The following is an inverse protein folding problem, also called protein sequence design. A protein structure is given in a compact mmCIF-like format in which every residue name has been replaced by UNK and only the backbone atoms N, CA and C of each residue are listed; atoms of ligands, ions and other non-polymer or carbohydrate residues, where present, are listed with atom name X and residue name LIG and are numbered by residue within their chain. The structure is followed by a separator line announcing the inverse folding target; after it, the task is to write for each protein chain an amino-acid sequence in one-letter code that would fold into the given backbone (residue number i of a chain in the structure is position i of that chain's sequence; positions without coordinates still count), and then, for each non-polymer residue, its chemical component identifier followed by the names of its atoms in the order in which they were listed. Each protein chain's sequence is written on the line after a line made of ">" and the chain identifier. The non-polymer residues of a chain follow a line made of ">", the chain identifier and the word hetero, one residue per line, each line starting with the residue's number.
data_IF_921216178323
#
_entry.id   IF_921216178323
#
_cell.length_a   1.000
_cell.length_b   1.000
_cell.length_c   1.000
_cell.angle_alpha   90.00
_cell.angle_beta   90.00
_cell.angle_gamma   90.00
#
_symmetry.space_group_name_H-M   'P 1'
#
loop_
_entity.id
_entity.type
_entity.pdbx_description
1 polymer ?
#
# COMPACT_ATOMS: atom_id res chain seq x y z
N UNK A 1 3.42 -23.92 -11.50
CA UNK A 1 3.52 -22.63 -12.60
C UNK A 1 2.34 -21.81 -12.22
N UNK A 2 2.62 -20.67 -10.98
CA UNK A 2 1.49 -19.87 -11.00
C UNK A 2 1.58 -18.78 -11.28
N UNK A 3 1.29 -18.98 -13.03
CA UNK A 3 1.39 -17.57 -13.56
C UNK A 3 0.07 -17.33 -14.53
N UNK A 4 -1.14 -16.85 -13.60
CA UNK A 4 -2.13 -16.77 -13.75
C UNK A 4 -2.43 -15.24 -13.71
N UNK A 5 -3.87 -14.83 -14.27
CA UNK A 5 -4.41 -13.27 -14.14
C UNK A 5 -4.35 -13.21 -12.51
N UNK A 6 -4.97 -13.93 -11.63
CA UNK A 6 -4.80 -13.59 -10.15
C UNK A 6 -3.78 -13.95 -9.17
N UNK A 7 -2.63 -13.90 -9.94
CA UNK A 7 -1.26 -13.98 -8.98
C UNK A 7 -1.00 -12.68 -8.14
N UNK A 8 -1.26 -11.61 -8.30
CA UNK A 8 -1.52 -10.48 -7.49
C UNK A 8 -3.00 -10.71 -6.87
N UNK A 9 -2.97 -10.00 -5.45
CA UNK A 9 -4.72 -9.64 -4.68
C UNK A 9 -4.45 -8.44 -5.44
N UNK A 10 -6.15 -8.42 -6.11
CA UNK A 10 -6.68 -7.41 -6.26
C UNK A 10 -7.73 -6.65 -5.54
N UNK A 11 -7.89 -5.12 -5.40
CA UNK A 11 -8.84 -4.64 -4.99
C UNK A 11 -9.99 -5.02 -5.40
N UNK A 12 -11.62 -5.02 -4.82
CA UNK A 12 -12.80 -4.98 -5.38
C UNK A 12 -12.97 -3.63 -6.15
N UNK A 13 -13.10 -4.11 -7.64
CA UNK A 13 -13.50 -2.28 -8.64
C UNK A 13 -14.40 -1.50 -7.52
N UNK A 14 -14.62 -0.38 -7.65
CA UNK A 14 -15.06 1.25 -7.03
C UNK A 14 -16.55 0.36 -7.88
N UNK A 15 -17.74 0.36 -7.08
CA UNK A 15 -18.77 0.20 -7.85
C UNK A 15 -20.01 1.68 -7.27
N UNK A 16 -19.33 2.77 -7.53
CA UNK A 16 -19.80 3.77 -7.69
C UNK A 16 -21.69 3.91 -7.54
N UNK A 17 -21.79 3.15 -8.61
CA UNK A 17 -24.07 3.41 -8.50
C UNK A 17 -24.40 2.68 -6.83
N UNK A 18 -23.68 2.58 -6.34
CA UNK A 18 -24.32 2.11 -5.06
C UNK A 18 -23.58 2.78 -3.62
N UNK A 19 -22.14 3.25 -3.89
CA UNK A 19 -22.14 4.10 -3.23
C UNK A 19 -20.47 4.83 -3.76
N UNK A 20 -20.47 6.40 -3.91
CA UNK A 20 -19.33 6.88 -4.42
C UNK A 20 -18.88 8.10 -3.66
N UNK A 21 -19.01 7.84 -1.84
CA UNK A 21 -18.19 8.58 -0.99
C UNK A 21 -16.86 7.80 -0.81
N UNK A 22 -15.63 8.26 -1.08
CA UNK A 22 -14.79 7.62 -0.42
C UNK A 22 -14.46 7.88 0.85
N UNK A 23 -13.78 6.91 1.36
CA UNK A 23 -13.11 7.22 3.08
C UNK A 23 -12.10 8.03 2.64
N UNK A 24 -11.93 8.55 4.12
CA UNK A 24 -10.90 9.58 4.25
C UNK A 24 -9.29 8.79 4.36
N UNK A 25 -8.46 9.49 3.93
CA UNK A 25 -6.79 9.14 4.01
C UNK A 25 -6.69 8.81 5.46
N UNK A 26 -5.91 7.30 5.78
CA UNK A 26 -5.33 6.78 7.08
C UNK A 26 -4.40 8.02 7.82
N UNK A 27 -4.51 7.91 8.34
CA UNK A 27 -2.64 8.43 9.03
C UNK A 27 -1.57 6.99 8.79
N UNK A 28 -0.63 8.15 8.51
CA UNK A 28 0.40 6.90 8.32
C UNK A 28 1.87 7.77 9.19
N UNK A 29 2.57 6.74 9.58
CA UNK A 29 3.95 6.70 10.34
C UNK A 29 4.62 5.66 9.80
N UNK A 30 6.16 6.01 9.79
CA UNK A 30 6.97 5.31 9.97
C UNK A 30 8.32 4.89 10.84
N UNK A 31 8.54 3.92 11.19
CA UNK A 31 9.82 3.59 11.69
C UNK A 31 10.65 2.70 10.97
N UNK A 32 12.08 3.06 10.89
CA UNK A 32 13.23 2.13 10.27
C UNK A 32 13.31 1.28 11.22
N UNK A 33 13.56 0.13 10.54
CA UNK A 33 13.98 -1.45 11.53
C UNK A 33 14.79 -2.49 10.56
N UNK A 34 15.81 -2.04 11.02
CA UNK A 34 16.86 -3.18 10.75
C UNK A 34 17.23 -3.63 9.29
N UNK A 35 17.08 -2.53 7.83
CA UNK A 35 17.01 -3.21 6.37
C UNK A 35 16.14 -2.81 5.74
N UNK A 36 15.06 -2.32 6.82
CA UNK A 36 12.96 -2.30 6.39
C UNK A 36 12.79 -0.84 6.59
N UNK A 37 11.45 -0.72 6.60
CA UNK A 37 11.05 0.72 6.73
C UNK A 37 9.85 -0.15 7.13
N UNK A 38 9.78 -0.11 8.61
CA UNK A 38 7.89 -0.61 9.05
C UNK A 38 6.91 0.64 8.74
N UNK A 39 5.82 0.42 8.17
CA UNK A 39 4.87 1.26 8.20
C UNK A 39 3.80 1.10 8.89
N UNK A 40 3.56 1.83 9.44
CA UNK A 40 2.32 1.74 9.79
C UNK A 40 1.13 2.88 9.81
N UNK A 41 -0.46 2.29 9.63
CA UNK A 41 -1.34 3.28 9.53
C UNK A 41 -2.52 2.96 10.47
N UNK A 42 -3.47 4.13 10.54
CA UNK A 42 -4.48 3.92 11.59
C UNK A 42 -5.79 4.82 10.78
N UNK A 43 -6.82 4.43 11.30
CA UNK A 43 -7.90 5.60 10.53
C UNK A 43 -9.10 5.86 11.76
N UNK A 44 -9.21 7.06 11.86
CA UNK A 44 -10.35 7.20 12.97
C UNK A 44 -11.76 6.78 13.03
N UNK A 45 -12.17 6.68 11.72
CA UNK A 45 -13.58 5.97 11.44
C UNK A 45 -13.20 4.48 10.87
N UNK A 46 -12.28 3.14 12.13
CA UNK A 46 -12.11 2.23 11.18
C UNK A 46 -13.18 1.24 10.71
N UNK A 47 -14.69 1.10 10.77
CA UNK A 47 -15.55 0.56 10.47
C UNK A 47 -15.88 0.49 8.57
N UNK A 48 -15.54 1.51 8.37
CA UNK A 48 -15.89 2.37 6.94
C UNK A 48 -14.76 1.96 6.20
N UNK A 49 -13.69 0.88 6.51
CA UNK A 49 -12.12 0.46 5.99
C UNK A 49 -12.69 -0.98 5.91
N UNK A 50 -12.42 -1.59 4.79
CA UNK A 50 -12.53 -3.10 4.47
C UNK A 50 -11.20 -3.67 3.86
N UNK A 51 -10.10 -2.75 3.34
CA UNK A 51 -8.70 -3.25 2.93
C UNK A 51 -8.11 -1.79 3.34
N UNK A 52 -6.96 -2.30 2.88
CA UNK A 52 -6.16 -1.14 2.85
C UNK A 52 -5.05 -1.30 1.47
N UNK A 53 -4.28 -0.57 0.68
CA UNK A 53 -3.65 -0.66 -0.54
C UNK A 53 -2.02 -0.67 0.30
N UNK A 54 -1.07 -0.39 0.49
CA UNK A 54 0.39 -0.39 1.09
C UNK A 54 0.99 -0.35 -0.51
N UNK A 55 1.21 1.11 -0.80
CA UNK A 55 1.94 0.95 -2.09
C UNK A 55 3.55 1.67 -1.94
N UNK A 56 4.36 0.70 -2.62
CA UNK A 56 6.01 1.18 -1.91
C UNK A 56 6.24 1.36 -3.37
N UNK A 57 7.37 2.79 -3.60
CA UNK A 57 7.87 2.59 -5.07
C UNK A 57 9.60 2.49 -4.67
N UNK A 58 9.86 1.81 -5.56
CA UNK A 58 11.71 1.60 -5.74
C UNK A 58 12.16 1.83 -7.76
N UNK A 59 13.05 2.48 -6.79
CA UNK A 59 13.84 3.45 -8.13
C UNK A 59 12.18 4.04 -8.92
N UNK A 60 11.93 3.97 -10.00
CA UNK A 60 11.12 4.65 -10.81
C UNK A 60 9.75 3.54 -10.88
N UNK A 61 9.42 2.34 -9.98
CA UNK A 61 8.56 1.63 -10.32
C UNK A 61 7.56 1.36 -9.14
N UNK A 62 5.82 1.19 -8.95
CA UNK A 62 5.22 1.01 -8.13
C UNK A 62 4.91 -0.07 -7.73
N UNK A 63 4.63 -0.61 -6.91
CA UNK A 63 4.43 -1.49 -6.23
C UNK A 63 3.38 -1.78 -4.98
N UNK A 64 2.49 -2.49 -4.99
CA UNK A 64 1.53 -2.72 -3.77
C UNK A 64 1.34 -3.78 -3.03
N UNK A 65 0.65 -3.95 -1.99
CA UNK A 65 0.15 -4.84 -1.37
C UNK A 65 -1.33 -4.34 -0.25
N UNK A 66 -2.00 -5.02 -0.96
CA UNK A 66 -3.34 -5.15 -0.31
C UNK A 66 -3.35 -6.28 0.72
N UNK A 67 -3.85 -4.89 1.94
CA UNK A 67 -3.50 -5.96 3.28
C UNK A 67 -5.09 -5.68 3.77
N UNK A 68 -5.52 -6.52 4.88
CA UNK A 68 -7.11 -6.14 5.42
C UNK A 68 -7.40 -5.85 6.72
N UNK A 69 -8.19 -5.49 6.95
CA UNK A 69 -9.28 -4.50 7.91
C UNK A 69 -8.04 -4.96 9.47
N UNK A 70 -8.15 -5.56 9.84
CA UNK A 70 -7.31 -6.08 11.18
C UNK A 70 -5.73 -5.25 11.35
N UNK A 71 -4.92 -5.86 9.80
CA UNK A 71 -3.44 -5.28 9.32
C UNK A 71 -3.31 -3.36 10.06
N UNK A 72 -2.26 -3.31 10.61
CA UNK A 72 -1.90 -1.93 10.68
C UNK A 72 -0.67 -1.65 10.73
N UNK A 73 -0.19 -2.54 9.94
CA UNK A 73 1.40 -2.55 10.06
C UNK A 73 1.90 -3.51 8.46
N UNK A 74 3.17 -3.10 8.05
CA UNK A 74 4.19 -3.49 6.76
C UNK A 74 5.22 -3.43 7.12
N UNK A 75 6.37 -4.23 7.21
CA UNK A 75 7.54 -4.09 7.16
C UNK A 75 8.55 -4.36 5.36
N UNK A 76 8.47 -2.88 4.83
CA UNK A 76 8.98 -2.90 3.37
C UNK A 76 10.46 -3.13 3.42
N UNK A 77 11.36 -3.78 2.77
CA UNK A 77 12.64 -3.05 2.42
C UNK A 77 12.99 -2.06 1.92
N UNK A 78 14.30 -1.71 2.48
CA UNK A 78 14.77 -0.86 1.86
C UNK A 78 15.61 -0.54 0.61
N UNK A 79 15.51 -1.77 0.20
CA UNK A 79 16.19 -2.06 -0.99
C UNK A 79 15.80 -3.23 -1.73
N UNK A 80 15.86 -3.66 -2.73
CA UNK A 80 15.44 -5.08 -3.55
C UNK A 80 16.50 -4.97 -4.91
N UNK A 81 16.79 -5.88 -5.12
CA UNK A 81 17.81 -6.25 -6.85
C UNK A 81 16.75 -6.36 -7.66
N UNK A 82 17.31 -5.54 -8.22
CA UNK A 82 16.32 -5.40 -9.61
C UNK A 82 16.16 -6.55 -10.74
N UNK A 83 14.98 -6.75 -11.16
CA UNK A 83 14.88 -7.67 -12.44
C UNK A 83 16.54 -8.13 -13.04
N UNK A 84 17.20 -7.50 -12.99
CA UNK A 84 18.83 -8.15 -14.03
C UNK A 84 19.77 -8.65 -12.90
N UNK A 85 19.41 -8.77 -12.23
CA UNK A 85 19.82 -9.26 -10.66
C UNK A 85 21.21 -8.15 -10.60
N UNK A 86 21.45 -7.44 -10.86
CA UNK A 86 22.43 -6.85 -10.73
C UNK A 86 22.88 -5.55 -9.81
N UNK A 87 21.53 -4.48 -9.89
CA UNK A 87 20.74 -3.49 -9.73
C UNK A 87 20.56 -3.46 -8.60
N UNK A 88 20.72 -2.58 -7.55
CA UNK A 88 19.79 -2.36 -6.59
C UNK A 88 18.97 -1.08 -6.57
N UNK A 89 17.65 -1.45 -6.40
CA UNK A 89 16.42 -0.58 -6.41
C UNK A 89 16.33 -0.40 -4.91
N UNK A 90 16.44 0.99 -4.54
CA UNK A 90 16.50 1.60 -3.29
C UNK A 90 14.85 1.84 -2.91
N UNK A 91 14.01 1.91 -1.63
CA UNK A 91 12.96 2.32 -1.11
C UNK A 91 12.95 4.07 -1.12
N UNK A 92 12.07 4.75 -2.21
CA UNK A 92 11.95 6.03 -2.89
C UNK A 92 10.61 6.96 -1.83
N UNK A 93 9.59 6.16 -2.26
CA UNK A 93 8.53 6.19 -1.56
C UNK A 93 7.52 5.31 -1.27
N UNK A 94 6.69 5.67 -0.44
CA UNK A 94 5.49 4.89 0.39
C UNK A 94 4.49 5.45 0.12
N UNK A 95 2.85 4.89 -0.19
CA UNK A 95 1.79 5.32 0.12
C UNK A 95 1.21 4.19 0.49
N UNK A 96 0.02 4.67 1.73
CA UNK A 96 -1.00 3.97 2.57
C UNK A 96 -2.74 4.66 1.98
N UNK A 97 -3.46 4.19 1.46
CA UNK A 97 -4.84 3.98 1.37
C UNK A 97 -5.82 3.24 2.01
N UNK A 98 -7.31 3.55 2.52
CA UNK A 98 -8.22 3.26 2.93
C UNK A 98 -9.19 2.85 1.67
N UNK A 99 -9.51 1.46 1.64
CA UNK A 99 -10.74 0.97 0.64
C UNK A 99 -11.71 0.43 1.42
N UNK A 100 -12.92 0.71 1.41
CA UNK A 100 -14.57 0.51 1.95
C UNK A 100 -14.57 -0.89 1.17
N UNK A 101 -16.27 -0.53 1.27
CA UNK A 101 -16.85 -2.12 1.00
C UNK A 101 -17.35 -2.47 -0.30
N UNK A 102 -17.39 -1.29 -0.95
CA UNK A 102 -18.01 -0.95 -2.52
C UNK A 102 -16.82 -0.65 -3.25
N UNK A 103 -15.41 -0.76 -3.11
CA UNK A 103 -14.09 -0.34 -3.49
C UNK A 103 -13.65 1.18 -3.73
N UNK A 104 -14.53 2.14 -3.26
CA UNK A 104 -13.91 3.02 -2.80
C UNK A 104 -12.29 3.63 -2.22
N UNK A 105 -11.40 3.86 -2.89
CA UNK A 105 -10.25 3.89 -2.40
C UNK A 105 -10.06 5.67 -2.07
N UNK A 106 -9.62 5.98 -0.87
CA UNK A 106 -9.24 7.10 -0.44
C UNK A 106 -8.20 7.73 -1.24
N UNK A 107 -8.00 9.19 -1.28
CA UNK A 107 -6.97 10.23 -1.94
C UNK A 107 -5.34 9.34 -1.49
N UNK A 108 -4.94 9.29 -2.55
CA UNK A 108 -3.11 8.80 -2.78
C UNK A 108 -2.55 9.88 -2.08
N UNK A 109 -1.58 9.44 -1.39
CA UNK A 109 -0.21 10.57 -1.00
C UNK A 109 1.11 10.06 -0.81
N UNK A 110 2.00 10.74 -2.26
CA UNK A 110 3.19 9.97 -2.12
C UNK A 110 4.02 10.44 -0.88
N UNK A 111 4.59 9.49 0.57
CA UNK A 111 5.22 9.75 1.06
C UNK A 111 6.81 9.87 0.66
N UNK A 112 7.33 10.67 0.33
CA UNK A 112 8.82 10.12 -0.21
C UNK A 112 10.01 9.99 1.10
N UNK A 113 10.67 9.24 0.61
CA UNK A 113 12.06 8.63 2.00
C UNK A 113 12.77 9.35 1.84
N UNK A 114 13.00 10.82 2.80
CA UNK A 114 14.51 11.02 2.93
C UNK A 114 15.52 10.56 3.69
N UNK A 115 16.56 10.16 2.97
CA UNK A 115 17.54 9.65 3.67
C UNK A 115 18.44 10.51 4.64
#
# INVERSE_FOLDING_TARGET
>A
LIEGPYKNQAIVPSSAWLDDKRPEKPIVTVAPTDGKLRIYWSHPEKVDVFQWVVYFKYGNKWSYKVMSRKDSSLDVLLGITAVNGKDLNTLQAYAVTAVDRTGNESSFEELSIKF
#
